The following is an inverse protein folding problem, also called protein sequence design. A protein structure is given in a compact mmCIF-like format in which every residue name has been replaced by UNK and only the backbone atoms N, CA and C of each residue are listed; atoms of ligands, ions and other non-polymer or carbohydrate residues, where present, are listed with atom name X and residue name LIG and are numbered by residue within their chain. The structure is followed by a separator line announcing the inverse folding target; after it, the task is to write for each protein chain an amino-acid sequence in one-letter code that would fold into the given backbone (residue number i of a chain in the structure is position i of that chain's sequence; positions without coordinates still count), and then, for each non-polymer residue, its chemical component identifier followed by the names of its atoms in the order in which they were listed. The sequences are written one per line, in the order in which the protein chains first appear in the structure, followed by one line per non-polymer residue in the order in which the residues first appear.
data_IF_161258870329
#
_entry.id   IF_161258870329
#
_cell.length_a   1.000
_cell.length_b   1.000
_cell.length_c   1.000
_cell.angle_alpha   90.00
_cell.angle_beta   90.00
_cell.angle_gamma   90.00
#
_symmetry.space_group_name_H-M   'P 1'
#
loop_
_entity.id
_entity.type
_entity.pdbx_description
1 polymer ?
#
# COMPACT_ATOMS: atom_id res chain seq x y z
N UNK A 1 -10.43 -13.53 -12.27
CA UNK A 1 -9.67 -13.73 -10.91
C UNK A 1 -9.31 -12.10 -10.46
N UNK A 2 -9.45 -12.56 -8.91
CA UNK A 2 -9.34 -11.22 -8.65
C UNK A 2 -8.02 -11.31 -7.61
N UNK A 3 -7.51 -10.15 -7.45
CA UNK A 3 -6.45 -10.07 -6.20
C UNK A 3 -7.26 -9.40 -4.91
N UNK A 4 -6.60 -9.66 -3.81
CA UNK A 4 -7.28 -9.53 -2.44
C UNK A 4 -6.02 -8.51 -1.85
N UNK A 5 -6.61 -7.28 -1.12
CA UNK A 5 -5.53 -6.60 -0.08
C UNK A 5 -6.44 -6.66 1.08
N UNK A 6 -5.88 -7.29 2.16
CA UNK A 6 -6.23 -6.99 3.48
C UNK A 6 -5.36 -6.05 4.17
N UNK A 7 -6.57 -4.72 4.32
CA UNK A 7 -5.68 -3.29 4.63
C UNK A 7 -5.73 -3.46 6.37
N UNK A 8 -4.87 -2.68 6.59
CA UNK A 8 -4.82 -2.22 8.15
C UNK A 8 -3.36 -1.69 8.55
N UNK A 9 -3.07 -2.14 9.43
CA UNK A 9 -1.23 -1.06 9.67
C UNK A 9 -0.82 -1.72 9.06
N UNK A 10 -0.43 -2.84 9.05
CA UNK A 10 0.05 -3.63 7.88
C UNK A 10 -0.95 -4.46 7.13
N UNK A 11 -0.57 -4.70 5.44
CA UNK A 11 -1.45 -5.23 4.91
C UNK A 11 -0.98 -6.28 3.91
N UNK A 12 -1.65 -7.29 3.75
CA UNK A 12 -1.70 -8.17 3.34
C UNK A 12 -1.86 -8.34 1.52
N UNK A 13 -1.12 -8.58 0.59
CA UNK A 13 -1.94 -8.60 -0.88
C UNK A 13 -1.42 -10.25 -1.49
N UNK A 14 -2.19 -10.62 -2.31
CA UNK A 14 -1.92 -11.79 -2.52
C UNK A 14 -3.58 -12.33 -3.25
N UNK A 15 -3.75 -13.79 -3.79
CA UNK A 15 -4.38 -14.12 -4.30
C UNK A 15 -4.43 -15.91 -3.62
N UNK A 16 -5.92 -16.29 -4.22
CA UNK A 16 -6.01 -17.85 -3.83
C UNK A 16 -6.10 -18.54 -4.62
N UNK A 17 -4.92 -19.48 -4.24
CA UNK A 17 -4.40 -20.76 -5.48
C UNK A 17 -5.05 -22.16 -4.91
N UNK A 18 -5.13 -23.12 -5.67
CA UNK A 18 -5.17 -25.06 -5.61
C UNK A 18 -3.67 -25.26 -5.14
N UNK A 19 -2.52 -24.42 -5.95
CA UNK A 19 -1.10 -25.35 -5.62
C UNK A 19 -0.48 -24.42 -4.66
N UNK A 20 0.48 -24.62 -4.24
CA UNK A 20 1.72 -23.72 -3.61
C UNK A 20 2.74 -23.45 -4.29
N UNK A 21 3.16 -21.70 -4.91
CA UNK A 21 4.04 -21.27 -5.39
C UNK A 21 5.18 -21.48 -4.53
N UNK A 22 5.66 -22.30 -5.11
CA UNK A 22 7.31 -22.58 -4.42
C UNK A 22 8.48 -22.45 -5.27
N UNK A 23 8.24 -21.08 -5.78
CA UNK A 23 9.81 -20.62 -6.74
C UNK A 23 10.71 -19.77 -6.56
N UNK A 24 12.03 -19.95 -6.76
CA UNK A 24 13.18 -19.26 -6.12
C UNK A 24 12.79 -17.26 -6.37
N UNK A 25 11.79 -17.22 -7.55
CA UNK A 25 11.80 -15.92 -7.83
C UNK A 25 10.35 -15.50 -6.64
N UNK A 26 9.62 -16.16 -5.82
CA UNK A 26 8.56 -16.46 -4.97
C UNK A 26 9.01 -15.92 -3.96
N UNK A 27 10.39 -16.97 -3.61
CA UNK A 27 10.81 -16.47 -2.34
C UNK A 27 11.80 -15.27 -2.62
N UNK A 28 12.06 -15.24 -3.55
CA UNK A 28 13.10 -13.38 -3.46
C UNK A 28 12.21 -12.39 -3.39
N UNK A 29 11.29 -12.34 -3.63
CA UNK A 29 10.10 -11.13 -3.20
C UNK A 29 9.48 -11.50 -2.77
N UNK A 30 9.83 -12.08 -1.48
CA UNK A 30 8.83 -12.67 -0.06
C UNK A 30 7.11 -12.78 0.10
N UNK A 31 7.19 -13.28 -1.11
CA UNK A 31 5.68 -14.34 -1.18
C UNK A 31 5.70 -15.60 -0.05
N UNK A 32 4.51 -15.96 0.20
CA UNK A 32 4.53 -17.16 1.15
C UNK A 32 3.21 -17.63 0.74
N UNK A 33 2.80 -18.77 0.98
CA UNK A 33 1.83 -19.72 0.75
C UNK A 33 1.01 -19.53 2.02
N UNK A 34 -0.17 -19.46 2.45
CA UNK A 34 -0.73 -19.64 3.59
C UNK A 34 -2.18 -20.86 3.17
N UNK A 35 -1.99 -21.60 3.96
CA UNK A 35 -3.23 -22.88 4.18
C UNK A 35 -4.84 -21.80 4.15
N UNK A 36 -5.43 -21.84 3.10
CA UNK A 36 -6.43 -21.21 2.94
C UNK A 36 -7.84 -22.26 2.69
N UNK A 37 -8.94 -21.88 2.25
CA UNK A 37 -10.38 -22.39 2.38
C UNK A 37 -10.65 -23.55 1.31
N UNK A 38 -11.10 -24.71 1.31
CA UNK A 38 -11.46 -25.75 0.35
C UNK A 38 -9.67 -26.27 -0.08
N UNK A 39 -9.00 -26.37 0.82
CA UNK A 39 -7.78 -26.92 0.37
C UNK A 39 -6.62 -26.17 -1.00
N UNK A 40 -7.25 -24.72 -0.38
CA UNK A 40 -6.54 -23.53 -1.63
C UNK A 40 -5.64 -22.81 -0.62
N UNK A 41 -4.23 -22.70 -0.80
CA UNK A 41 -3.59 -21.85 -0.84
C UNK A 41 -3.87 -20.17 -0.84
N UNK A 42 -3.63 -19.46 0.04
CA UNK A 42 -3.32 -18.19 -0.16
C UNK A 42 -1.71 -17.73 -0.38
N UNK A 43 -1.88 -17.16 -1.33
CA UNK A 43 -0.37 -16.53 -2.18
C UNK A 43 -0.42 -15.29 -1.73
N UNK A 44 0.73 -14.68 -1.28
CA UNK A 44 0.53 -13.67 -0.33
C UNK A 44 2.05 -12.85 0.19
N UNK A 45 1.52 -11.67 0.01
CA UNK A 45 3.19 -10.97 0.54
C UNK A 45 2.75 -10.08 1.47
N UNK A 46 3.37 -9.49 2.59
CA UNK A 46 2.80 -8.40 3.30
C UNK A 46 3.65 -7.19 2.87
N UNK A 47 3.24 -6.12 2.64
CA UNK A 47 3.36 -4.52 2.20
C UNK A 47 2.81 -3.64 3.24
N UNK A 48 3.51 -2.48 3.39
CA UNK A 48 3.24 -1.12 4.03
C UNK A 48 1.96 -1.08 3.79
N UNK A 49 1.41 -1.14 5.02
CA UNK A 49 -0.23 -0.36 5.07
C UNK A 49 -0.48 0.89 5.95
N UNK A 50 -1.21 1.01 6.78
CA UNK A 50 -1.54 2.07 6.98
C UNK A 50 -0.45 2.65 8.42
N UNK A 51 0.07 1.88 8.96
CA UNK A 51 0.79 1.86 9.74
C UNK A 51 1.58 4.07 9.31
N UNK A 52 2.20 4.13 7.99
CA UNK A 52 2.64 5.32 8.10
C UNK A 52 1.38 6.39 8.08
N UNK A 53 0.11 6.10 7.75
CA UNK A 53 -0.60 7.50 7.57
C UNK A 53 -0.87 7.42 9.11
N UNK A 54 -0.81 6.30 9.89
CA UNK A 54 -1.40 6.69 10.96
C UNK A 54 -0.34 6.96 11.67
N UNK A 55 1.14 6.86 12.02
CA UNK A 55 1.78 7.57 12.49
C UNK A 55 2.09 8.77 12.19
N UNK A 56 1.92 9.17 11.33
CA UNK A 56 1.91 10.98 10.50
C UNK A 56 1.20 11.49 10.97
N UNK A 57 -0.16 11.32 11.51
CA UNK A 57 -1.51 11.62 12.04
C UNK A 57 -1.31 11.61 13.53
N UNK A 58 -0.46 10.41 13.74
CA UNK A 58 -0.29 10.53 15.38
C UNK A 58 0.44 12.05 15.84
N UNK A 59 1.81 11.82 15.04
CA UNK A 59 2.85 12.72 15.28
C UNK A 59 2.54 14.16 15.24
N UNK A 60 0.85 14.53 13.95
CA UNK A 60 0.92 15.63 14.02
C UNK A 60 -0.52 15.81 15.17
N UNK A 61 -0.33 15.05 16.13
CA UNK A 61 -1.44 15.28 17.64
C UNK A 61 -2.64 14.89 17.08
N UNK A 62 -2.62 14.11 16.10
CA UNK A 62 -4.21 13.75 16.04
C UNK A 62 -5.44 15.01 15.52
N UNK A 63 -4.59 15.85 14.94
CA UNK A 63 -5.47 16.98 14.55
C UNK A 63 -6.31 16.65 13.40
N UNK A 64 -6.01 15.86 12.63
CA UNK A 64 -6.55 15.48 11.59
C UNK A 64 -7.34 14.22 11.33
N UNK A 65 -8.48 14.04 11.10
CA UNK A 65 -9.08 12.42 10.97
C UNK A 65 -8.53 11.98 9.55
N UNK A 66 -8.49 10.44 9.74
CA UNK A 66 -8.11 10.03 8.23
C UNK A 66 -8.57 10.26 7.11
N UNK A 67 -10.08 10.39 6.90
CA UNK A 67 -11.27 11.11 6.13
C UNK A 67 -10.35 12.86 5.77
N UNK A 68 -10.16 14.03 6.68
CA UNK A 68 -9.24 14.83 6.15
C UNK A 68 -7.78 14.46 5.35
N UNK A 69 -7.11 14.34 5.74
CA UNK A 69 -5.99 13.37 5.37
C UNK A 69 -5.92 13.24 3.48
N UNK A 70 -7.17 12.06 4.00
CA UNK A 70 -7.60 11.76 2.49
C UNK A 70 -7.89 12.83 1.54
N UNK A 71 -8.97 13.96 2.21
CA UNK A 71 -8.85 15.09 1.73
C UNK A 71 -7.44 15.68 0.86
N UNK A 72 -7.27 15.99 2.08
CA UNK A 72 -5.65 17.05 2.12
C UNK A 72 -4.94 16.31 0.84
N UNK A 73 -4.55 15.33 1.17
CA UNK A 73 -3.30 14.44 -0.01
C UNK A 73 -4.72 14.32 -1.31
N UNK A 74 -5.97 14.57 -1.86
CA UNK A 74 -6.04 14.90 -2.75
C UNK A 74 -5.96 16.03 -3.26
N UNK A 75 -5.85 17.15 -2.91
CA UNK A 75 -5.73 18.69 -3.52
C UNK A 75 -4.34 18.72 -3.53
N UNK A 76 -3.18 17.85 -3.51
CA UNK A 76 -2.03 18.13 -3.82
C UNK A 76 -1.45 16.53 -4.45
N UNK A 77 -2.63 16.47 -4.90
CA UNK A 77 -2.03 15.04 -6.09
C UNK A 77 -0.91 15.70 -7.04
N UNK A 78 -0.55 17.30 -6.93
CA UNK A 78 0.25 17.31 -8.02
C UNK A 78 1.64 17.51 -7.61
N UNK A 79 1.57 17.24 -5.67
CA UNK A 79 3.04 17.21 -5.11
C UNK A 79 4.25 15.93 -5.83
N UNK A 80 4.90 16.21 -6.24
CA UNK A 80 5.71 14.71 -7.20
C UNK A 80 6.67 13.72 -6.33
N UNK A 81 6.70 14.36 -4.96
CA UNK A 81 7.35 13.24 -4.04
C UNK A 81 7.06 12.01 -3.96
N UNK A 82 8.05 11.00 -4.09
CA UNK A 82 7.55 9.46 -3.82
C UNK A 82 8.31 8.92 -3.09
N UNK A 83 7.88 8.08 -1.84
CA UNK A 83 8.71 6.81 -1.33
C UNK A 83 9.04 5.68 -1.39
N UNK A 84 10.18 4.80 -1.17
CA UNK A 84 9.53 3.62 -1.51
C UNK A 84 9.16 2.79 0.01
N UNK A 85 7.49 2.60 0.35
CA UNK A 85 6.98 2.34 2.02
C UNK A 85 7.74 1.16 2.50
N UNK A 86 8.00 0.17 1.55
CA UNK A 86 8.35 -0.99 2.02
C UNK A 86 10.39 -0.75 2.38
N UNK A 87 10.86 -0.01 2.57
CA UNK A 87 12.16 0.29 2.55
C UNK A 87 12.28 0.15 4.18
N UNK A 88 13.23 -0.41 5.11
CA UNK A 88 12.77 -0.90 6.21
C UNK A 88 13.37 0.51 7.51
N UNK A 89 13.48 1.47 7.13
CA UNK A 89 13.59 2.79 7.33
C UNK A 89 11.99 3.08 7.63
N UNK A 90 11.01 2.99 7.62
CA UNK A 90 9.81 2.98 7.86
C UNK A 90 9.27 2.12 9.02
N UNK A 91 10.34 0.64 9.44
CA UNK A 91 9.17 0.03 9.97
C UNK A 91 9.10 0.64 11.29
N UNK A 92 10.46 1.05 12.19
CA UNK A 92 10.00 1.70 13.73
C UNK A 92 10.99 2.98 13.63
N UNK A 93 10.61 4.05 12.99
CA UNK A 93 11.36 5.36 12.92
C UNK A 93 10.87 5.85 14.01
N UNK A 94 12.18 6.79 14.83
CA UNK A 94 11.49 7.85 16.17
C UNK A 94 10.35 8.47 15.60
N UNK A 95 10.79 9.63 14.14
CA UNK A 95 9.60 10.31 13.48
C UNK A 95 9.43 9.35 11.82
N UNK A 96 8.48 9.71 11.70
CA UNK A 96 7.84 9.11 10.63
C UNK A 96 7.73 10.08 9.76
N UNK A 97 7.50 11.03 10.01
CA UNK A 97 7.19 12.59 9.49
C UNK A 97 9.17 13.00 9.07
N UNK A 98 9.92 12.57 10.30
CA UNK A 98 11.38 12.94 9.33
C UNK A 98 11.46 11.52 8.19
N UNK A 99 11.37 10.85 9.14
CA UNK A 99 11.87 9.78 8.17
C UNK A 99 11.57 9.84 6.36
N UNK A 100 10.07 10.26 6.07
CA UNK A 100 9.39 10.59 5.24
C UNK A 100 10.67 11.60 4.72
N UNK A 101 10.67 12.75 4.96
CA UNK A 101 11.18 14.04 4.43
C UNK A 101 12.74 13.61 4.03
N UNK A 102 13.90 13.03 4.99
CA UNK A 102 14.82 12.89 5.15
C UNK A 102 14.91 11.82 3.70
N UNK A 103 13.85 10.91 3.45
CA UNK A 103 13.91 10.27 2.46
C UNK A 103 13.89 10.79 1.65
N UNK A 104 12.79 11.45 1.53
CA UNK A 104 12.72 12.40 -0.07
C UNK A 104 14.18 13.33 -0.65
N UNK A 105 14.84 13.56 0.70
CA UNK A 105 15.65 14.78 0.08
C UNK A 105 17.20 13.84 -0.17
N UNK A 106 17.26 12.68 0.28
CA UNK A 106 18.41 11.90 0.14
C UNK A 106 17.92 11.65 -1.56
N UNK A 107 16.50 11.58 -1.68
CA UNK A 107 16.41 10.53 -3.17
C UNK A 107 16.32 11.77 -4.30
N UNK A 108 16.25 13.37 -3.65
CA UNK A 108 16.48 13.96 -4.72
C UNK A 108 14.92 14.90 -5.03
N UNK A 109 13.79 14.45 -3.75
CA UNK A 109 12.65 15.07 -4.22
C UNK A 109 12.29 16.36 -3.58
N UNK A 110 11.43 16.74 -3.81
CA UNK A 110 11.17 17.73 -2.90
C UNK A 110 10.93 17.00 -1.57
N UNK A 111 10.94 18.30 -0.75
CA UNK A 111 11.00 17.85 0.99
C UNK A 111 9.66 18.30 1.52
N UNK A 112 8.55 16.75 1.59
CA UNK A 112 7.41 17.68 2.07
C UNK A 112 7.04 18.55 3.27
N UNK A 113 6.67 19.81 3.33
CA UNK A 113 6.69 20.57 4.37
C UNK A 113 5.69 20.74 5.20
N UNK A 114 4.01 21.09 4.47
CA UNK A 114 3.04 20.60 4.93
C UNK A 114 2.38 19.34 5.31
N UNK A 115 1.25 18.84 6.05
CA UNK A 115 0.68 18.37 6.18
C UNK A 115 -0.10 18.15 5.18
N UNK A 116 -1.00 18.48 4.44
CA UNK A 116 -0.97 18.23 2.75
C UNK A 116 0.03 17.18 1.88
N UNK A 117 0.84 18.14 2.11
CA UNK A 117 2.29 17.34 0.90
C UNK A 117 2.72 15.36 1.93
N UNK A 118 2.65 15.78 3.09
CA UNK A 118 3.21 14.92 3.62
C UNK A 118 1.95 13.80 3.40
N UNK A 119 0.70 14.04 3.49
CA UNK A 119 -0.17 12.83 3.27
C UNK A 119 -0.64 12.67 1.74
N UNK A 120 -0.27 13.58 1.29
CA UNK A 120 0.26 13.11 -0.44
C UNK A 120 1.09 12.19 -0.78
N UNK A 121 2.37 12.53 -0.53
CA UNK A 121 3.26 11.30 -0.37
C UNK A 121 2.98 9.85 -0.24
N UNK A 122 3.05 10.16 1.07
CA UNK A 122 2.10 8.81 1.67
C UNK A 122 1.13 7.83 0.44
N UNK A 123 -0.01 8.57 0.77
CA UNK A 123 -1.27 7.63 -0.05
C UNK A 123 -0.91 7.39 -2.09
N UNK A 124 0.26 8.74 -1.97
CA UNK A 124 0.52 8.30 -3.66
C UNK A 124 1.55 6.99 -3.56
N UNK A 125 2.70 7.11 -2.27
CA UNK A 125 3.69 6.03 -2.26
C UNK A 125 2.78 4.59 -1.91
N UNK A 126 2.20 4.39 -1.12
CA UNK A 126 1.13 3.61 -1.04
C UNK A 126 0.44 3.14 -1.87
N UNK A 127 0.48 3.57 -3.07
CA UNK A 127 -0.77 3.32 -4.00
C UNK A 127 -0.05 2.29 -5.00
N UNK A 128 1.65 3.25 -5.16
CA UNK A 128 1.98 2.93 -6.07
C UNK A 128 2.72 1.67 -5.71
N UNK A 129 3.18 0.85 -4.11
CA UNK A 129 3.62 -0.09 -3.61
C UNK A 129 2.16 -0.89 -4.11
N UNK A 130 1.11 -1.15 -3.96
CA UNK A 130 -0.06 -1.82 -4.38
C UNK A 130 0.05 -1.90 -5.93
N UNK A 131 0.05 -1.06 -7.05
CA UNK A 131 0.40 -1.47 -8.66
C UNK A 131 1.26 -2.71 -8.55
N UNK A 132 2.65 -2.00 -7.50
CA UNK A 132 3.80 -3.06 -8.33
C UNK A 132 3.78 -4.19 -7.63
N UNK A 133 3.38 -4.06 -6.75
CA UNK A 133 2.82 -5.66 -6.04
C UNK A 133 1.42 -6.25 -7.13
N UNK A 134 0.74 -5.96 -7.69
CA UNK A 134 -0.24 -6.62 -8.23
C UNK A 134 0.56 -6.96 -9.73
N UNK A 135 1.62 -6.21 -10.14
CA UNK A 135 2.18 -6.86 -11.18
C UNK A 135 3.20 -7.83 -10.58
N UNK A 136 3.98 -7.52 -9.24
CA UNK A 136 4.71 -8.89 -9.12
C UNK A 136 3.84 -10.11 -9.40
N UNK A 137 2.57 -10.41 -8.57
CA UNK A 137 1.56 -11.28 -8.91
C UNK A 137 1.58 -11.82 -10.37
N UNK A 138 1.17 -10.76 -11.37
CA UNK A 138 1.10 -11.23 -12.65
C UNK A 138 2.17 -12.08 -13.03
N UNK A 139 3.38 -11.47 -13.10
CA UNK A 139 4.48 -11.83 -13.52
C UNK A 139 5.25 -13.21 -12.96
N UNK A 140 4.62 -13.37 -11.84
CA UNK A 140 5.35 -14.65 -11.20
C UNK A 140 4.22 -15.86 -11.22
N UNK A 141 2.53 -15.30 -11.35
CA UNK A 141 1.32 -16.17 -11.78
C UNK A 141 1.21 -16.72 -13.15
N UNK A 142 1.52 -15.52 -14.28
CA UNK A 142 1.44 -15.95 -15.29
C UNK A 142 -0.04 -15.46 -15.83
N UNK A 143 -0.56 -15.22 -14.47
CA UNK A 143 -2.08 -14.87 -14.75
C UNK A 143 -2.21 -13.30 -14.64
N UNK A 144 -3.68 -12.88 -15.38
CA UNK A 144 -3.89 -11.83 -15.39
C UNK A 144 -5.09 -11.39 -14.02
N UNK A 145 -5.49 -10.53 -13.41
CA UNK A 145 -6.16 -9.65 -12.39
C UNK A 145 -6.48 -8.27 -12.51
N UNK A 146 -7.77 -8.36 -13.18
CA UNK A 146 -8.23 -7.20 -13.33
C UNK A 146 -9.31 -6.59 -11.93
N UNK A 147 -9.23 -7.20 -11.18
CA UNK A 147 -9.99 -6.78 -9.71
C UNK A 147 -8.80 -6.56 -8.59
N UNK A 148 -8.95 -5.69 -8.24
CA UNK A 148 -8.75 -5.88 -6.66
C UNK A 148 -9.82 -5.95 -5.97
N UNK A 149 -9.62 -6.67 -4.50
CA UNK A 149 -11.05 -6.61 -3.63
C UNK A 149 -10.44 -5.90 -2.33
N UNK A 150 -10.73 -5.00 -1.83
CA UNK A 150 -9.90 -4.32 -0.44
C UNK A 150 -10.78 -4.19 0.61
N UNK A 151 -10.59 -5.36 1.63
CA UNK A 151 -10.96 -5.65 3.01
C UNK A 151 -10.37 -5.09 4.13
N UNK A 152 -11.26 -4.47 5.25
CA UNK A 152 -9.98 -4.07 6.78
C UNK A 152 -10.63 -2.63 6.58
N UNK A 153 -9.66 -2.13 7.33
CA UNK A 153 -10.05 -0.61 7.69
C UNK A 153 -9.56 0.35 6.48
N UNK A 154 -8.65 0.35 5.71
CA UNK A 154 -8.26 0.41 4.41
C UNK A 154 -9.30 0.26 3.35
N UNK A 155 -10.04 -0.16 3.60
CA UNK A 155 -11.11 -0.42 2.74
C UNK A 155 -12.31 1.31 2.38
N UNK A 156 -11.64 1.93 3.72
CA UNK A 156 -12.55 3.37 4.14
C UNK A 156 -11.41 4.23 3.39
N UNK A 157 -10.52 3.77 2.66
CA UNK A 157 -9.45 5.33 2.49
C UNK A 157 -10.03 5.36 0.54
N UNK A 158 -10.68 6.76 0.46
CA UNK A 158 -11.39 6.50 -0.62
C UNK A 158 -10.19 7.11 -1.54
N UNK A 159 -9.59 7.86 -1.32
CA UNK A 159 -8.64 8.63 -1.91
C UNK A 159 -7.19 7.28 -2.45
N UNK A 160 -6.73 6.86 -1.51
CA UNK A 160 -6.22 5.43 -1.93
C UNK A 160 -6.54 4.53 -2.64
N UNK A 161 -7.82 4.39 -2.89
CA UNK A 161 -8.35 3.37 -3.42
C UNK A 161 -8.44 3.35 -5.06
N UNK A 162 -9.15 4.90 -5.03
CA UNK A 162 -9.11 5.76 -6.62
C UNK A 162 -7.61 5.65 -7.00
N UNK A 163 -6.26 6.00 -6.71
CA UNK A 163 -5.02 5.95 -7.13
C UNK A 163 -4.62 4.89 -7.54
N UNK A 164 -5.23 3.49 -6.38
CA UNK A 164 -4.84 2.72 -6.68
C UNK A 164 -5.41 1.86 -7.70
N UNK A 165 -6.83 2.32 -8.16
CA UNK A 165 -7.77 1.92 -9.39
C UNK A 165 -6.58 2.32 -11.04
N UNK A 166 -6.65 3.60 -10.38
CA UNK A 166 -6.21 4.75 -11.80
C UNK A 166 -4.99 3.95 -12.13
N UNK A 167 -3.84 3.91 -11.38
CA UNK A 167 -2.37 3.40 -11.17
C UNK A 167 -2.39 1.92 -11.82
N UNK A 168 -2.69 1.20 -11.33
CA UNK A 168 -2.84 0.28 -11.85
C UNK A 168 -3.73 -0.46 -12.83
N UNK A 169 -4.62 0.52 -13.35
CA UNK A 169 -5.85 0.05 -14.38
C UNK A 169 -6.74 -0.63 -13.89
N UNK A 170 -7.02 -1.32 -12.92
CA UNK A 170 -7.71 -2.49 -12.20
C UNK A 170 -9.09 -1.58 -11.51
N UNK A 171 -9.69 -3.03 -11.55
CA UNK A 171 -10.76 -2.27 -11.23
C UNK A 171 -10.99 -2.58 -9.67
N UNK A 172 -11.43 -1.51 -8.56
CA UNK A 172 -11.34 -1.34 -7.25
C UNK A 172 -12.42 -1.92 -6.64
N UNK A 173 -12.41 -2.92 -5.70
CA UNK A 173 -13.67 -3.58 -4.67
C UNK A 173 -13.36 -2.96 -3.26
N UNK A 174 -14.28 -1.63 -2.77
CA UNK A 174 -13.74 -1.98 -1.43
C UNK A 174 -14.79 -2.03 -0.18
N UNK A 175 -14.54 -3.23 0.33
CA UNK A 175 -15.62 -4.74 1.14
C UNK A 175 -15.62 -3.62 2.29
N UNK A 176 -16.17 -4.30 3.22
CA UNK A 176 -16.50 -3.87 4.95
C UNK A 176 -15.52 -3.42 5.60
N UNK A 177 -15.21 -2.46 6.16
CA UNK A 177 -14.30 -2.37 6.86
C UNK A 177 -13.69 -3.12 8.30
#
# INVERSE_FOLDING_TARGET
KNLYISSGTWSLMGIENKTAICTEESRKRNFTNEGGYEYRYRYLKNIMGLWMIQSVRKELENKYSFAELCAMASRRSDFPSRVDVNDPVFLAPDSMIRAIREMCAKTGHPVPETPDELAAVVYESLSDSYRETAEEIEGLTGSHYNTICIVGGGSNAEYLNRLTAKKSGRRVLAGPG
#
